data_IF_895334545302
#
_entry.id   IF_895334545302
#
_cell.length_a   1.000
_cell.length_b   1.000
_cell.length_c   1.000
_cell.angle_alpha   90.00
_cell.angle_beta   90.00
_cell.angle_gamma   90.00
#
_symmetry.space_group_name_H-M   'P 1'
#
loop_
_entity.id
_entity.type
_entity.pdbx_description
1 polymer ?
#
# COMPACT_ATOMS: atom_id res chain seq x y z
N UNK A 1 -10.92 -12.63 -21.54
CA UNK A 1 -10.07 -12.46 -20.78
C UNK A 1 -10.27 -11.34 -19.37
N UNK A 2 -9.61 -12.06 -18.55
CA UNK A 2 -10.05 -10.80 -17.18
C UNK A 2 -8.90 -11.02 -16.31
N UNK A 3 -8.65 -9.63 -16.45
CA UNK A 3 -7.38 -9.22 -15.57
C UNK A 3 -7.50 -9.68 -14.13
N UNK A 4 -6.49 -9.91 -13.61
CA UNK A 4 -6.39 -10.02 -12.12
C UNK A 4 -6.60 -8.56 -11.41
N UNK A 5 -7.31 -9.04 -10.36
CA UNK A 5 -7.06 -7.69 -9.35
C UNK A 5 -5.84 -7.89 -8.47
N UNK A 6 -5.58 -6.75 -8.44
CA UNK A 6 -4.04 -6.66 -7.46
C UNK A 6 -4.42 -5.69 -5.93
N UNK A 7 -4.13 -5.91 -4.86
CA UNK A 7 -3.92 -5.46 -3.79
C UNK A 7 -2.30 -4.93 -3.43
N UNK A 8 -2.78 -3.98 -3.06
CA UNK A 8 -1.12 -3.54 -1.88
C UNK A 8 -0.90 -3.56 -0.79
N UNK A 9 0.59 -3.72 -0.04
CA UNK A 9 0.58 -4.40 0.59
C UNK A 9 1.92 -3.03 1.32
N UNK A 10 2.17 -2.24 0.98
CA UNK A 10 3.67 -1.45 1.53
C UNK A 10 2.88 -0.76 2.62
N UNK A 11 1.91 -0.34 2.98
CA UNK A 11 1.66 0.46 3.80
C UNK A 11 1.80 -0.42 5.35
N UNK A 12 1.36 -1.76 4.96
CA UNK A 12 0.98 -2.68 6.51
C UNK A 12 2.30 -3.73 6.32
N UNK A 13 2.35 -4.76 5.28
CA UNK A 13 2.98 -5.98 5.27
C UNK A 13 4.21 -5.52 5.11
N UNK A 14 4.33 -4.58 3.68
CA UNK A 14 5.40 -4.46 3.25
C UNK A 14 6.43 -3.96 4.33
N UNK A 15 6.01 -3.11 4.91
CA UNK A 15 6.89 -2.56 5.69
C UNK A 15 7.23 -3.33 7.32
N UNK A 16 6.04 -4.11 7.04
CA UNK A 16 6.71 -5.35 8.49
C UNK A 16 7.31 -6.07 8.47
N UNK A 17 7.22 -6.40 7.18
CA UNK A 17 8.70 -7.95 6.37
C UNK A 17 9.78 -7.01 6.40
N UNK A 18 9.98 -5.55 5.73
CA UNK A 18 11.11 -5.18 5.34
C UNK A 18 12.04 -4.16 6.39
N UNK A 19 10.96 -3.38 6.73
CA UNK A 19 11.46 -2.59 8.32
C UNK A 19 11.09 -2.72 9.57
N UNK A 20 10.63 -4.06 10.50
CA UNK A 20 10.05 -4.53 11.32
C UNK A 20 9.01 -3.40 11.74
N UNK A 21 8.25 -2.93 10.78
CA UNK A 21 7.08 -1.91 11.31
C UNK A 21 7.15 -0.32 12.15
N UNK A 22 8.93 0.15 11.48
CA UNK A 22 8.94 1.25 11.70
C UNK A 22 8.69 2.29 10.68
N UNK A 23 7.71 2.03 10.01
CA UNK A 23 7.33 3.19 8.93
C UNK A 23 6.36 4.43 9.58
N UNK A 24 6.76 5.83 10.04
CA UNK A 24 5.78 6.62 10.36
C UNK A 24 4.51 6.74 9.44
N UNK A 25 3.51 7.46 10.18
CA UNK A 25 2.32 8.02 9.68
C UNK A 25 2.93 9.01 8.66
N UNK A 26 3.50 9.61 9.23
CA UNK A 26 3.60 11.18 8.56
C UNK A 26 4.47 10.92 7.13
N UNK A 27 5.26 9.94 7.27
CA UNK A 27 5.80 9.31 6.06
C UNK A 27 5.11 8.81 5.24
N UNK A 28 3.86 8.42 5.04
CA UNK A 28 2.83 7.73 4.08
C UNK A 28 1.55 8.85 4.14
N UNK A 29 1.43 9.46 4.60
CA UNK A 29 0.04 10.51 4.53
C UNK A 29 0.45 11.30 2.92
N UNK A 30 2.07 11.49 2.37
CA UNK A 30 2.26 12.25 1.11
C UNK A 30 1.83 11.34 -0.36
N UNK A 31 2.05 10.12 0.13
CA UNK A 31 1.70 9.44 -0.92
C UNK A 31 -0.14 9.05 -1.34
N UNK A 32 -0.79 8.95 -0.43
CA UNK A 32 -2.15 8.03 -0.27
C UNK A 32 -2.85 8.33 -1.19
N UNK A 33 -2.85 10.23 -1.71
CA UNK A 33 -3.77 10.27 -2.70
C UNK A 33 -3.42 9.80 -4.30
N UNK A 34 -2.24 9.64 -4.34
CA UNK A 34 -1.91 8.53 -5.55
C UNK A 34 -1.98 7.27 -5.40
N UNK A 35 -1.64 6.39 -4.26
CA UNK A 35 -2.50 4.66 -4.15
C UNK A 35 -3.98 5.06 -4.71
N UNK A 36 -4.37 5.88 -3.99
CA UNK A 36 -6.27 5.95 -4.19
C UNK A 36 -5.83 6.16 -5.82
N UNK A 37 -5.56 6.49 -6.33
CA UNK A 37 -5.84 6.78 -8.60
C UNK A 37 -5.52 5.51 -8.63
N UNK A 38 -4.75 4.71 -8.19
CA UNK A 38 -4.35 3.73 -9.01
C UNK A 38 -5.63 2.03 -9.23
N UNK A 39 -6.72 2.55 -8.03
CA UNK A 39 -7.52 1.38 -8.23
C UNK A 39 -7.33 0.03 -7.69
N UNK A 40 -6.30 0.05 -6.39
CA UNK A 40 -6.25 -0.85 -5.55
C UNK A 40 -7.62 -1.94 -5.38
N UNK A 41 -7.43 -3.21 -5.11
CA UNK A 41 -8.05 -3.96 -4.74
C UNK A 41 -8.05 -3.88 -2.94
N UNK A 42 -9.46 -3.33 -2.60
CA UNK A 42 -9.37 -3.92 -1.10
C UNK A 42 -10.47 -4.87 -1.08
N UNK A 43 -10.31 -5.97 -0.71
CA UNK A 43 -11.74 -6.70 -0.21
C UNK A 43 -11.30 -7.77 1.13
#
# INVERSE_FOLDING_TARGET
MKYPSITELVLRDGQQSLIATRMRLSDMIPILSKLDNVGFLVT
#
